data_IF_130788170881
#
_entry.id   IF_130788170881
#
_cell.length_a   1.000
_cell.length_b   1.000
_cell.length_c   1.000
_cell.angle_alpha   90.00
_cell.angle_beta   90.00
_cell.angle_gamma   90.00
#
_symmetry.space_group_name_H-M   'P 1'
#
loop_
_entity.id
_entity.type
_entity.pdbx_description
1 polymer ?
#
# COMPACT_ATOMS: atom_id res chain seq x y z
N UNK A 1 1.35 47.49 -7.74
CA UNK A 1 1.44 45.41 -8.48
C UNK A 1 2.29 44.80 -7.02
N UNK A 2 1.40 44.25 -5.94
CA UNK A 2 2.05 43.13 -5.14
C UNK A 2 2.44 41.24 -5.96
N UNK A 3 3.89 40.99 -6.03
CA UNK A 3 4.29 40.25 -6.59
C UNK A 3 3.78 39.67 -5.78
N UNK A 4 3.29 38.03 -5.59
CA UNK A 4 3.10 36.68 -4.90
C UNK A 4 4.25 36.52 -4.98
N UNK A 5 4.35 36.69 -3.38
CA UNK A 5 6.12 35.80 -3.10
C UNK A 5 5.26 34.13 -3.20
N UNK A 6 6.04 33.55 -4.24
CA UNK A 6 6.13 32.86 -4.66
C UNK A 6 7.26 31.54 -3.14
N UNK A 7 6.48 31.69 -1.95
CA UNK A 7 7.35 30.69 -1.22
C UNK A 7 7.23 29.46 -1.77
N UNK A 8 8.80 29.04 -1.31
CA UNK A 8 9.83 28.02 -1.75
C UNK A 8 8.86 26.74 -1.17
N UNK A 9 8.12 26.22 -1.60
CA UNK A 9 8.23 24.50 -1.73
C UNK A 9 8.91 23.75 -1.36
N UNK A 10 9.87 23.52 0.05
CA UNK A 10 10.70 22.51 0.05
C UNK A 10 10.71 21.31 -0.47
N UNK A 11 11.21 20.91 -1.93
CA UNK A 11 10.95 19.75 -2.17
C UNK A 11 11.22 18.85 -1.22
N UNK A 12 10.11 17.86 -0.90
CA UNK A 12 9.73 17.08 0.29
C UNK A 12 8.66 17.22 0.82
N UNK A 13 8.29 18.42 1.73
CA UNK A 13 7.41 18.47 2.38
C UNK A 13 5.58 18.46 1.96
N UNK A 14 4.89 17.65 2.65
CA UNK A 14 3.56 17.54 2.02
C UNK A 14 2.95 18.62 2.17
N UNK A 15 2.30 18.96 1.33
CA UNK A 15 1.61 19.95 0.70
C UNK A 15 -0.02 19.80 1.05
N UNK A 16 -0.99 21.32 1.56
CA UNK A 16 -2.33 20.62 1.32
C UNK A 16 -3.33 19.81 0.29
N UNK A 17 -2.72 19.45 -0.87
CA UNK A 17 -2.97 18.71 -1.86
C UNK A 17 -2.53 17.15 -1.42
N UNK A 18 -1.42 17.19 -1.33
CA UNK A 18 -1.40 15.61 -0.82
C UNK A 18 -2.17 15.20 0.19
N UNK A 19 -2.05 15.80 1.66
CA UNK A 19 -2.66 16.14 2.78
C UNK A 19 -4.19 15.34 2.03
N UNK A 20 -4.79 16.52 1.28
CA UNK A 20 -6.05 15.99 0.74
C UNK A 20 -6.16 14.91 0.13
N UNK A 21 -5.45 14.48 -0.75
CA UNK A 21 -5.28 13.51 -1.48
C UNK A 21 -5.42 12.09 -1.24
N UNK A 22 -4.00 11.96 0.62
CA UNK A 22 -3.98 11.37 1.85
C UNK A 22 -5.66 10.09 1.82
N UNK A 23 -6.39 11.66 2.19
CA UNK A 23 -7.96 10.93 2.77
C UNK A 23 -8.32 10.76 1.30
N UNK A 24 -8.67 10.87 0.02
CA UNK A 24 -8.99 10.34 -0.86
C UNK A 24 -8.68 8.82 -1.12
N UNK A 25 -7.48 8.57 -0.84
CA UNK A 25 -6.72 7.32 -0.66
C UNK A 25 -7.40 6.24 0.32
N UNK A 26 -7.45 6.75 1.56
CA UNK A 26 -7.86 6.34 2.62
C UNK A 26 -9.00 5.48 2.25
N UNK A 27 -10.05 6.27 1.75
CA UNK A 27 -11.57 6.37 1.13
C UNK A 27 -11.61 5.11 -0.10
N UNK A 28 -10.12 4.65 -0.77
CA UNK A 28 -10.59 3.87 -1.59
C UNK A 28 -11.53 2.36 -1.12
N UNK A 29 -12.43 1.64 -1.98
CA UNK A 29 -13.05 0.57 -1.44
C UNK A 29 -12.11 -0.61 -1.50
N UNK A 30 -11.23 -0.40 -2.62
CA UNK A 30 -9.70 -1.88 -1.96
C UNK A 30 -9.26 -1.95 -1.19
N UNK A 31 -9.35 -0.76 -0.22
CA UNK A 31 -9.21 -1.38 0.75
C UNK A 31 -9.47 -2.05 2.04
N UNK A 32 -10.57 -2.04 1.68
CA UNK A 32 -12.00 -3.06 2.41
C UNK A 32 -11.88 -3.98 1.80
N UNK A 33 -11.30 -4.55 1.07
CA UNK A 33 -11.75 -5.76 0.38
C UNK A 33 -10.39 -6.76 1.16
N UNK A 34 -11.04 -8.24 1.45
CA UNK A 34 -10.25 -9.27 2.18
C UNK A 34 -10.94 -10.44 2.19
N UNK A 35 -9.88 -11.15 2.27
CA UNK A 35 -10.56 -12.74 2.26
C UNK A 35 -11.69 -12.81 3.66
N UNK A 36 -13.15 -13.44 3.06
CA UNK A 36 -14.21 -13.41 4.27
C UNK A 36 -13.15 -13.70 5.99
N UNK A 37 -14.51 -13.20 6.54
CA UNK A 37 -13.98 -13.08 7.88
C UNK A 37 -12.90 -12.73 8.47
N UNK A 38 -12.13 -12.02 7.69
CA UNK A 38 -10.66 -11.49 8.11
C UNK A 38 -10.95 -9.93 8.57
N UNK A 39 -10.72 -10.01 9.83
CA UNK A 39 -10.67 -8.48 10.76
C UNK A 39 -9.77 -7.85 10.62
N UNK A 40 -10.05 -6.70 10.40
CA UNK A 40 -9.17 -5.61 10.53
C UNK A 40 -8.36 -5.51 11.67
N UNK A 41 -7.24 -5.28 11.74
CA UNK A 41 -6.42 -5.47 13.35
C UNK A 41 -6.79 -4.32 14.00
N UNK A 42 -6.20 -4.05 15.35
CA UNK A 42 -6.88 -2.63 15.88
C UNK A 42 -6.02 -1.56 15.77
N UNK A 43 -6.22 -0.34 15.53
CA UNK A 43 -5.36 0.55 14.41
C UNK A 43 -4.81 0.16 13.62
N UNK A 44 -5.52 -0.81 13.12
CA UNK A 44 -4.43 -1.29 11.58
C UNK A 44 -4.99 0.01 10.22
N UNK A 45 -5.97 0.40 10.50
CA UNK A 45 -6.35 1.84 9.62
C UNK A 45 -5.26 3.18 9.77
N UNK A 46 -4.33 3.56 8.67
CA UNK A 46 -3.62 4.34 8.55
C UNK A 46 -3.40 5.14 7.50
N UNK A 47 -3.33 6.81 7.50
CA UNK A 47 -3.09 7.22 6.28
C UNK A 47 -2.43 8.38 6.74
N UNK A 48 -1.64 9.30 5.35
CA UNK A 48 -0.66 10.28 5.39
C UNK A 48 -0.06 11.09 4.46
N UNK A 49 0.72 11.68 5.08
CA UNK A 49 1.76 11.83 3.68
C UNK A 49 3.16 12.08 4.40
N UNK A 50 4.26 11.31 3.99
CA UNK A 50 5.74 11.58 4.59
C UNK A 50 6.45 13.19 3.83
N UNK A 51 6.81 13.37 4.87
CA UNK A 51 8.14 14.87 4.56
C UNK A 51 9.16 14.99 4.23
N UNK A 52 9.42 13.14 4.19
CA UNK A 52 10.28 12.98 3.51
C UNK A 52 10.66 12.76 2.12
N UNK A 53 9.67 11.87 1.63
CA UNK A 53 9.05 11.61 0.10
C UNK A 53 8.10 12.75 -0.54
N UNK A 54 7.24 13.18 -0.02
CA UNK A 54 5.75 14.19 -0.17
C UNK A 54 4.95 13.32 -0.94
N UNK A 55 4.95 11.84 -0.33
CA UNK A 55 4.02 11.23 -1.01
C UNK A 55 2.60 10.62 -0.60
N UNK A 56 1.49 10.90 -0.59
CA UNK A 56 0.63 10.61 0.17
C UNK A 56 0.14 9.09 0.22
N UNK A 57 -0.38 8.73 1.17
CA UNK A 57 -0.53 7.11 1.55
C UNK A 57 -1.53 7.00 2.10
N UNK A 58 -2.49 5.95 2.43
CA UNK A 58 -3.17 5.35 2.74
C UNK A 58 -3.00 3.59 2.96
N UNK A 59 -3.05 2.71 4.13
CA UNK A 59 -3.66 1.46 4.24
C UNK A 59 -4.27 0.91 5.49
N UNK A 60 -4.32 -0.30 5.51
CA UNK A 60 -5.39 -1.55 6.05
C UNK A 60 -4.04 -2.82 6.52
N UNK A 61 -4.30 -2.77 7.60
CA UNK A 61 -3.42 -4.40 8.14
C UNK A 61 -4.53 -4.74 9.05
N UNK A 62 -4.43 -6.35 8.57
CA UNK A 62 -5.26 -7.43 8.75
C UNK A 62 -5.35 -8.64 9.51
N UNK A 63 -5.65 -9.46 10.09
CA UNK A 63 -5.43 -10.66 10.52
C UNK A 63 -6.09 -11.84 10.00
N UNK A 64 -4.86 -12.51 9.00
CA UNK A 64 -5.13 -13.50 7.97
C UNK A 64 -6.00 -14.40 8.51
N UNK A 65 -5.89 -14.82 9.69
CA UNK A 65 -7.04 -16.14 10.90
C UNK A 65 -6.44 -16.91 9.68
N UNK A 66 -7.31 -18.22 9.55
CA UNK A 66 -6.79 -19.20 8.50
C UNK A 66 -6.26 -19.02 7.20
N UNK A 67 -6.03 -18.35 6.55
CA UNK A 67 -5.56 -18.00 5.18
C UNK A 67 -4.25 -17.90 5.23
N UNK A 68 -3.67 -18.76 4.49
CA UNK A 68 -2.27 -19.19 4.03
C UNK A 68 -1.91 -17.72 3.41
N UNK A 69 -0.26 -17.34 3.13
CA UNK A 69 -0.05 -16.40 2.49
C UNK A 69 -0.20 -16.47 0.93
N UNK A 70 -0.39 -17.76 0.41
CA UNK A 70 -0.82 -17.92 -0.89
C UNK A 70 -2.20 -17.91 -1.04
N UNK A 71 -3.50 -18.25 0.15
CA UNK A 71 -4.51 -17.71 -0.24
C UNK A 71 -4.91 -16.34 -0.20
N UNK A 72 -3.78 -15.17 0.44
CA UNK A 72 -3.90 -13.91 0.64
C UNK A 72 -3.69 -13.81 -1.02
N UNK A 73 -2.65 -14.09 -1.32
CA UNK A 73 -2.09 -13.75 -2.50
C UNK A 73 -2.75 -13.82 -3.66
N UNK A 74 -3.29 -15.07 -3.50
CA UNK A 74 -4.72 -15.59 -4.99
C UNK A 74 -5.39 -14.91 -4.42
N UNK A 75 -6.19 -14.39 -3.28
CA UNK A 75 -7.24 -13.85 -3.63
C UNK A 75 -7.02 -12.26 -4.11
N UNK A 76 -5.99 -11.42 -4.02
CA UNK A 76 -5.84 -10.26 -4.09
C UNK A 76 -5.48 -10.50 -6.06
N UNK A 77 -4.93 -11.04 -6.43
CA UNK A 77 -4.57 -11.21 -7.63
C UNK A 77 -5.98 -11.37 -8.38
N UNK A 78 -7.09 -11.72 -7.57
CA UNK A 78 -8.37 -11.57 -8.49
C UNK A 78 -8.71 -10.80 -8.17
N UNK A 79 -9.26 -10.31 -7.14
CA UNK A 79 -9.79 -9.01 -6.07
C UNK A 79 -9.87 -7.63 -7.00
N UNK A 80 -8.03 -7.03 -6.95
CA UNK A 80 -7.71 -6.23 -7.20
C UNK A 80 -8.29 -5.83 -8.66
N UNK A 81 -7.54 -6.53 -9.83
CA UNK A 81 -8.15 -6.17 -11.25
C UNK A 81 -9.48 -6.46 -11.64
N UNK A 82 -10.45 -7.03 -10.81
CA UNK A 82 -11.78 -6.76 -10.80
C UNK A 82 -12.40 -5.57 -10.12
N UNK A 83 -11.71 -4.61 -9.00
CA UNK A 83 -11.62 -3.87 -9.28
C UNK A 83 -10.76 -2.69 -10.10
N UNK A 84 -10.58 -2.60 -10.89
CA UNK A 84 -9.83 -2.45 -12.06
C UNK A 84 -8.17 -1.80 -11.44
N UNK A 85 -7.64 -2.78 -10.96
CA UNK A 85 -5.97 -2.14 -10.57
C UNK A 85 -5.17 -3.20 -11.49
N UNK A 86 -4.55 -2.41 -12.22
CA UNK A 86 -3.76 -3.17 -13.23
C UNK A 86 -2.50 -3.67 -12.27
N UNK A 87 -2.53 -4.90 -12.50
CA UNK A 87 -1.23 -6.03 -11.90
C UNK A 87 -0.05 -5.26 -12.73
N UNK A 88 0.88 -5.11 -12.15
CA UNK A 88 2.48 -3.94 -12.85
C UNK A 88 3.89 -4.77 -12.52
N UNK A 89 3.53 -5.95 -11.05
CA UNK A 89 5.08 -6.70 -10.77
C UNK A 89 3.91 -7.62 -10.15
N UNK A 90 3.98 -9.21 -10.49
CA UNK A 90 4.31 -10.16 -9.83
C UNK A 90 5.24 -10.90 -9.52
N UNK A 91 5.53 -11.44 -8.09
CA UNK A 91 6.50 -12.31 -8.01
C UNK A 91 5.48 -13.46 -7.36
N UNK A 92 5.82 -14.70 -7.65
CA UNK A 92 5.77 -15.94 -7.41
C UNK A 92 5.76 -15.65 -5.80
N UNK A 93 4.87 -15.41 -4.60
CA UNK A 93 4.78 -15.61 -3.47
C UNK A 93 4.55 -16.82 -3.15
N UNK A 94 6.02 -17.50 -2.23
CA UNK A 94 6.25 -18.68 -1.65
C UNK A 94 6.66 -18.49 -0.25
N UNK A 95 6.52 -19.32 0.84
CA UNK A 95 6.65 -19.26 1.97
C UNK A 95 8.16 -19.52 2.28
N UNK A 96 9.30 -19.83 1.54
CA UNK A 96 10.49 -19.99 2.07
C UNK A 96 10.69 -18.77 1.29
N UNK A 97 10.43 -17.37 0.97
CA UNK A 97 11.48 -16.88 0.87
C UNK A 97 10.92 -15.74 2.01
N UNK A 98 12.40 -14.55 1.38
CA UNK A 98 12.38 -13.61 2.50
C UNK A 98 11.06 -12.47 2.75
N UNK A 99 10.91 -11.61 3.66
CA UNK A 99 9.48 -11.18 3.62
C UNK A 99 9.47 -10.19 3.10
N UNK A 100 10.42 -9.07 2.79
CA UNK A 100 10.52 -8.53 2.13
C UNK A 100 10.58 -8.37 0.49
N UNK A 101 10.52 -9.66 -0.18
CA UNK A 101 10.71 -9.88 -1.27
C UNK A 101 9.00 -10.73 -1.68
N UNK A 102 8.42 -10.91 -0.29
CA UNK A 102 6.50 -10.92 -0.68
C UNK A 102 5.98 -10.32 -0.78
N UNK A 103 5.82 -9.22 -2.61
CA UNK A 103 4.54 -8.18 -2.39
C UNK A 103 4.21 -8.19 -3.63
N UNK A 104 2.93 -8.07 -3.83
CA UNK A 104 1.73 -8.25 -5.11
C UNK A 104 2.30 -6.25 -5.22
N UNK A 105 2.12 -6.01 -6.69
CA UNK A 105 2.01 -4.54 -6.91
C UNK A 105 0.70 -4.44 -7.98
N UNK A 106 -0.24 -3.68 -7.81
CA UNK A 106 -1.11 -2.78 -8.75
C UNK A 106 -0.74 -2.10 -8.84
N UNK A 107 -1.49 -0.83 -10.25
CA UNK A 107 -1.27 0.31 -10.57
C UNK A 107 -2.92 0.86 -10.59
N UNK A 108 -3.59 1.84 -10.62
CA UNK A 108 -4.71 2.55 -11.01
C UNK A 108 -4.47 4.01 -10.99
N UNK A 109 -5.19 4.30 -11.78
CA UNK A 109 -5.61 6.34 -11.91
C UNK A 109 -6.52 6.72 -11.07
N UNK A 110 -6.52 7.34 -10.07
CA UNK A 110 -7.39 7.79 -9.02
C UNK A 110 -7.58 9.26 -9.43
N UNK A 111 -8.45 9.73 -9.45
CA UNK A 111 -8.58 11.48 -9.72
C UNK A 111 -7.50 12.13 -10.94
N UNK A 112 -6.80 11.19 -12.02
CA UNK A 112 -5.90 11.25 -12.59
C UNK A 112 -4.36 11.56 -12.41
N UNK A 113 -4.16 10.81 -11.03
CA UNK A 113 -3.04 10.51 -10.25
C UNK A 113 -2.35 9.06 -10.45
N UNK A 114 -1.46 8.96 -10.94
CA UNK A 114 -1.16 7.02 -10.77
C UNK A 114 -0.92 7.06 -9.52
N UNK A 115 -1.74 5.95 -8.98
CA UNK A 115 -1.68 5.09 -7.84
C UNK A 115 -0.90 3.78 -7.78
N UNK A 116 -0.41 3.40 -7.11
CA UNK A 116 0.08 2.32 -6.47
C UNK A 116 -0.48 1.50 -5.45
N UNK A 117 -1.30 -0.18 -5.40
CA UNK A 117 -1.69 -0.49 -4.31
C UNK A 117 -0.27 -1.93 -4.31
N UNK A 118 -0.24 -2.07 -2.73
CA UNK A 118 0.41 -2.56 -2.60
C UNK A 118 0.01 -3.85 -1.57
N UNK A 119 0.45 -5.38 -2.05
CA UNK A 119 0.11 -6.21 -1.02
C UNK A 119 1.08 -6.84 -0.50
N UNK A 120 1.44 -6.65 1.12
CA UNK A 120 2.88 -6.92 1.70
C UNK A 120 2.52 -7.92 3.09
N UNK A 121 3.36 -8.58 3.15
CA UNK A 121 2.89 -9.37 4.70
C UNK A 121 4.29 -8.90 5.57
N UNK A 122 4.06 -7.81 6.31
CA UNK A 122 5.08 -7.45 6.95
C UNK A 122 5.86 -8.67 8.51
N UNK A 123 5.31 -9.02 8.84
CA UNK A 123 5.24 -10.12 9.82
C UNK A 123 5.66 -9.22 11.10
N UNK A 124 6.36 -9.76 11.92
CA UNK A 124 6.31 -9.31 13.14
C UNK A 124 7.12 -7.70 13.43
N UNK A 125 7.29 -7.32 14.45
CA UNK A 125 8.24 -5.95 14.69
C UNK A 125 9.91 -5.85 14.83
N UNK A 126 9.52 -7.31 15.03
CA UNK A 126 11.19 -7.96 15.46
C UNK A 126 11.41 -8.96 14.13
N UNK A 127 10.72 -8.59 13.30
CA UNK A 127 11.31 -9.40 12.14
C UNK A 127 12.41 -8.52 11.66
N UNK A 128 13.40 -9.47 10.67
CA UNK A 128 14.48 -8.64 10.39
C UNK A 128 14.73 -9.00 8.89
N UNK A 129 15.65 -8.64 7.90
CA UNK A 129 15.51 -8.52 6.11
C UNK A 129 15.86 -9.84 6.40
N UNK A 130 16.09 -11.13 7.10
CA UNK A 130 16.57 -11.88 6.82
C UNK A 130 15.40 -13.29 7.34
N UNK A 131 14.25 -12.83 7.69
CA UNK A 131 13.43 -13.24 8.49
C UNK A 131 12.26 -13.96 6.89
N UNK A 132 12.07 -15.29 7.00
CA UNK A 132 11.43 -16.60 6.01
C UNK A 132 10.00 -16.13 6.32
N UNK A 133 8.96 -15.94 5.17
CA UNK A 133 7.49 -15.40 5.05
C UNK A 133 7.12 -16.61 6.09
N UNK A 134 7.41 -17.75 5.71
CA UNK A 134 6.26 -19.06 6.04
C UNK A 134 5.13 -19.02 5.48
N UNK A 135 4.67 -20.00 5.81
CA UNK A 135 3.38 -20.57 5.31
C UNK A 135 1.71 -20.18 5.82
N UNK A 136 2.18 -19.50 6.69
CA UNK A 136 1.14 -18.96 7.55
C UNK A 136 1.74 -17.72 7.85
N UNK A 137 1.01 -16.27 7.63
CA UNK A 137 1.24 -14.51 7.43
C UNK A 137 0.69 -14.33 9.03
N UNK A 138 1.42 -13.64 9.36
CA UNK A 138 0.88 -13.16 11.16
C UNK A 138 0.08 -12.02 11.08
N UNK A 139 0.56 -11.14 10.08
CA UNK A 139 -0.53 -9.86 9.06
C UNK A 139 -0.25 -10.28 7.98
N UNK A 140 -0.84 -9.04 7.26
CA UNK A 140 -0.88 -8.58 5.74
C UNK A 140 -1.29 -7.39 5.35
N UNK A 141 -1.23 -6.67 4.56
CA UNK A 141 -0.52 -5.03 4.64
C UNK A 141 -1.38 -4.71 3.30
N UNK A 142 -2.64 -4.06 2.84
CA UNK A 142 -2.84 -3.26 1.71
C UNK A 142 -2.14 -1.77 1.99
N UNK A 143 -1.55 -1.07 1.08
CA UNK A 143 -1.10 -0.01 0.92
C UNK A 143 -1.01 0.74 -0.05
N UNK A 144 -1.80 1.96 -0.22
CA UNK A 144 -1.84 2.32 -1.47
C UNK A 144 -1.25 4.07 -1.37
N UNK A 145 -0.33 4.52 -2.09
CA UNK A 145 0.35 5.44 -2.23
C UNK A 145 0.91 5.96 -3.69
N UNK A 146 0.23 7.18 -3.69
CA UNK A 146 0.79 7.90 -4.91
C UNK A 146 2.06 8.82 -5.09
N UNK A 147 2.59 8.18 -6.03
CA UNK A 147 3.81 9.42 -7.00
C UNK A 147 2.59 10.39 -7.47
N UNK A 148 2.97 12.11 -7.40
CA UNK A 148 2.46 12.55 -8.03
C UNK A 148 3.51 13.02 -8.92
N UNK A 149 4.50 12.78 -9.01
CA UNK A 149 5.63 13.14 -10.31
C UNK A 149 6.30 12.04 -10.64
N UNK A 150 5.93 10.83 -10.76
CA UNK A 150 5.97 9.28 -11.49
C UNK A 150 6.87 9.12 -11.57
N UNK A 151 8.58 9.48 -11.06
CA UNK A 151 9.88 9.09 -10.36
C UNK A 151 10.31 8.07 -9.99
N UNK A 152 9.24 7.64 -8.74
CA UNK A 152 9.56 6.74 -7.87
C UNK A 152 8.03 5.65 -7.51
N UNK A 153 8.93 4.44 -8.14
CA UNK A 153 8.07 3.33 -8.28
C UNK A 153 7.58 2.60 -6.68
N UNK A 154 6.53 2.84 -6.45
CA UNK A 154 6.93 1.91 -4.94
C UNK A 154 6.40 0.42 -5.08
N UNK A 155 6.98 0.17 -6.15
CA UNK A 155 7.26 -1.17 -6.64
C UNK A 155 8.16 -1.49 -7.20
#
# INVERSE_FOLDING_TARGET
MAGCSVLSDRDGDCTARDRRFAKTLNNLPILELRPSDVPLEDDGAYFGCTDSTGFPYAGRTYRPGDNTVKDVANFYRRAAPAADWKLEHFAEINPDQPIHRALLCFSKSVEGVTSFLRVSFPGDIDSGPDDVLGPDPIDFSLTVSADPDGGYISC
#
